data_IF_528818988632
#
_entry.id   IF_528818988632
#
_cell.length_a   1.000
_cell.length_b   1.000
_cell.length_c   1.000
_cell.angle_alpha   90.00
_cell.angle_beta   90.00
_cell.angle_gamma   90.00
#
_symmetry.space_group_name_H-M   'P 1'
#
loop_
_entity.id
_entity.type
_entity.pdbx_description
1 polymer ?
#
# COMPACT_ATOMS: atom_id res chain seq x y z
N UNK A 1 -2.12 14.47 -25.44
CA UNK A 1 -1.89 14.44 -24.18
C UNK A 1 -1.59 12.87 -24.06
N UNK A 2 -2.11 11.62 -24.11
CA UNK A 2 -0.87 10.62 -23.33
C UNK A 2 0.04 10.19 -24.32
N UNK A 3 0.69 10.72 -25.83
CA UNK A 3 1.20 10.51 -26.46
C UNK A 3 2.50 11.43 -26.06
N UNK A 4 2.37 12.56 -25.66
CA UNK A 4 3.16 13.57 -25.73
C UNK A 4 3.75 13.35 -24.10
N UNK A 5 2.92 12.79 -22.91
CA UNK A 5 3.56 12.71 -21.97
C UNK A 5 4.59 11.09 -21.75
N UNK A 6 4.47 10.76 -22.99
CA UNK A 6 5.14 8.87 -23.06
C UNK A 6 6.31 9.35 -23.48
N UNK A 7 6.02 10.97 -24.52
CA UNK A 7 7.40 11.14 -25.03
C UNK A 7 8.48 12.03 -24.22
N UNK A 8 7.39 12.76 -23.24
CA UNK A 8 8.31 13.59 -22.51
C UNK A 8 9.24 12.55 -21.50
N UNK A 9 8.91 11.80 -20.90
CA UNK A 9 8.94 10.90 -20.16
C UNK A 9 10.42 9.87 -20.34
N UNK A 10 10.18 9.87 -21.75
CA UNK A 10 11.32 8.94 -22.28
C UNK A 10 12.74 9.93 -22.40
N UNK A 11 12.12 10.91 -22.77
CA UNK A 11 13.61 12.38 -22.75
C UNK A 11 13.71 12.28 -21.15
N UNK A 12 13.34 12.67 -20.62
CA UNK A 12 13.31 12.75 -18.92
C UNK A 12 14.24 11.76 -18.55
N UNK A 13 14.01 10.25 -19.16
CA UNK A 13 14.87 9.34 -18.09
C UNK A 13 16.20 9.27 -18.89
N UNK A 14 16.33 9.43 -20.19
CA UNK A 14 17.90 9.93 -20.43
C UNK A 14 19.06 11.09 -19.92
N UNK A 15 18.20 12.13 -19.30
CA UNK A 15 18.60 12.83 -18.46
C UNK A 15 19.43 12.74 -16.96
N UNK A 16 18.35 11.77 -16.35
CA UNK A 16 18.05 11.18 -15.47
C UNK A 16 19.60 10.67 -15.14
N UNK A 17 20.52 10.55 -13.88
CA UNK A 17 21.76 10.10 -13.32
C UNK A 17 21.69 8.73 -13.27
N UNK A 18 22.92 7.91 -14.03
CA UNK A 18 22.82 6.12 -13.85
C UNK A 18 22.11 5.30 -12.16
N UNK A 19 22.88 6.54 -11.13
CA UNK A 19 22.69 6.11 -9.85
C UNK A 19 21.50 6.32 -9.97
N UNK A 20 20.51 6.55 -10.33
CA UNK A 20 19.13 6.83 -9.89
C UNK A 20 17.83 6.14 -10.83
N UNK A 21 18.45 5.80 -11.76
CA UNK A 21 17.96 4.65 -12.69
C UNK A 21 17.02 3.89 -12.15
N UNK A 22 17.43 3.22 -10.61
CA UNK A 22 17.30 2.11 -10.47
C UNK A 22 15.75 2.61 -9.30
N UNK A 23 15.59 3.81 -8.55
CA UNK A 23 14.77 4.16 -7.84
C UNK A 23 13.75 4.57 -8.66
N UNK A 24 13.69 5.00 -10.35
CA UNK A 24 13.25 4.89 -11.53
C UNK A 24 11.98 4.12 -11.71
N UNK A 25 13.14 3.22 -12.27
CA UNK A 25 12.63 1.53 -12.52
C UNK A 25 11.77 0.94 -11.10
N UNK A 26 12.31 0.93 -10.14
CA UNK A 26 10.93 1.10 -9.14
C UNK A 26 9.69 1.29 -8.99
N UNK A 27 9.87 2.42 -8.98
CA UNK A 27 8.57 3.12 -8.83
C UNK A 27 7.57 3.22 -9.99
N UNK A 28 8.65 2.41 -11.25
CA UNK A 28 7.60 2.27 -12.77
C UNK A 28 7.23 0.80 -12.49
N UNK A 29 7.76 -0.23 -11.89
CA UNK A 29 7.21 -1.41 -11.61
C UNK A 29 6.01 -1.23 -10.85
N UNK A 30 6.34 -0.13 -9.47
CA UNK A 30 5.00 -0.33 -8.31
C UNK A 30 3.91 0.40 -9.27
N UNK A 31 4.11 1.41 -9.86
CA UNK A 31 2.65 1.96 -10.54
C UNK A 31 2.03 0.65 -11.52
N UNK A 32 2.87 -0.26 -12.15
CA UNK A 32 2.36 -1.58 -13.28
C UNK A 32 1.64 -2.26 -12.30
N UNK A 33 2.40 -3.13 -11.09
CA UNK A 33 1.96 -3.71 -10.19
C UNK A 33 0.35 -2.95 -9.22
N UNK A 34 0.50 -1.57 -9.16
CA UNK A 34 -0.75 -1.27 -8.56
C UNK A 34 -1.79 -1.29 -9.69
N UNK A 35 -2.20 -0.73 -10.25
CA UNK A 35 -2.39 -0.92 -11.39
C UNK A 35 -3.12 -2.64 -11.74
N UNK A 36 -2.63 -3.38 -11.95
CA UNK A 36 -2.84 -5.06 -11.50
C UNK A 36 -3.64 -5.33 -10.70
N UNK A 37 -2.99 -4.61 -9.40
CA UNK A 37 -4.13 -4.94 -8.46
C UNK A 37 -5.60 -4.03 -8.01
N UNK A 38 -5.50 -2.79 -8.83
CA UNK A 38 -6.61 -2.51 -8.86
C UNK A 38 -7.68 -3.12 -9.93
N UNK A 39 -7.22 -3.61 -10.63
CA UNK A 39 -8.00 -4.34 -11.36
C UNK A 39 -8.47 -6.37 -11.08
N UNK A 40 -7.58 -6.69 -9.91
CA UNK A 40 -7.37 -7.86 -9.59
C UNK A 40 -7.80 -7.37 -7.80
N UNK A 41 -9.12 -7.81 -7.39
CA UNK A 41 -9.63 -8.36 -6.00
C UNK A 41 -10.21 -6.72 -5.72
N UNK A 42 -11.60 -6.47 -5.59
CA UNK A 42 -12.09 -6.70 -4.17
C UNK A 42 -12.04 -7.70 -3.48
N UNK A 43 -11.22 -7.90 -2.48
CA UNK A 43 -11.86 -8.88 -1.48
C UNK A 43 -12.86 -8.82 -1.11
N UNK A 44 -13.58 -9.66 -1.59
CA UNK A 44 -15.11 -9.88 -0.49
C UNK A 44 -14.39 -10.88 0.54
N UNK A 45 -14.51 -10.37 1.40
CA UNK A 45 -13.80 -10.51 2.95
C UNK A 45 -14.89 -11.57 2.94
N UNK A 46 -15.54 -12.95 2.78
CA UNK A 46 -16.33 -13.57 3.01
C UNK A 46 -15.42 -14.46 4.65
N UNK A 47 -16.02 -14.25 5.60
CA UNK A 47 -15.47 -14.79 6.96
C UNK A 47 -16.29 -16.45 6.57
N UNK A 48 -16.92 -17.21 5.88
CA UNK A 48 -17.07 -18.38 5.49
C UNK A 48 -16.19 -19.24 5.15
N UNK A 49 -15.26 -17.87 3.84
CA UNK A 49 -14.15 -18.72 3.56
C UNK A 49 -12.62 -18.30 4.41
N UNK A 50 -12.65 -17.79 5.25
CA UNK A 50 -11.74 -17.36 6.14
C UNK A 50 -11.74 -17.60 7.53
N UNK A 51 -12.01 -18.47 8.47
CA UNK A 51 -11.84 -18.92 9.76
C UNK A 51 -11.54 -17.37 10.41
N UNK A 52 -10.26 -16.77 9.81
CA UNK A 52 -9.29 -16.27 10.83
C UNK A 52 -9.74 -14.92 10.48
N UNK A 53 -10.64 -14.59 9.60
CA UNK A 53 -11.40 -13.51 9.64
C UNK A 53 -12.34 -12.79 10.70
N UNK A 54 -13.20 -14.45 11.09
CA UNK A 54 -14.39 -14.32 12.50
C UNK A 54 -13.52 -13.75 13.62
N UNK A 55 -12.03 -14.49 13.89
CA UNK A 55 -10.95 -13.59 14.94
C UNK A 55 -10.56 -11.91 14.61
N UNK A 56 -10.60 -11.40 13.32
CA UNK A 56 -10.37 -10.60 13.55
C UNK A 56 -11.20 -9.17 13.97
N UNK A 57 -10.91 -8.53 14.85
CA UNK A 57 -11.81 -7.75 15.34
C UNK A 57 -12.81 -8.58 16.31
N UNK A 58 -12.88 -9.68 16.10
CA UNK A 58 -14.32 -10.82 17.24
C UNK A 58 -14.02 -10.45 18.57
N UNK A 59 -12.75 -10.21 19.19
CA UNK A 59 -12.36 -10.05 20.56
C UNK A 59 -13.52 -9.07 21.11
N UNK A 60 -14.30 -9.44 21.15
CA UNK A 60 -15.50 -8.56 21.55
C UNK A 60 -15.30 -7.93 23.18
N UNK A 61 -14.11 -8.46 23.62
CA UNK A 61 -13.46 -7.26 25.02
C UNK A 61 -12.14 -6.68 23.99
N UNK A 62 -12.17 -5.21 23.75
CA UNK A 62 -11.64 -4.57 23.46
C UNK A 62 -10.23 -4.31 24.08
N UNK A 63 -10.12 -5.10 25.38
CA UNK A 63 -9.76 -4.89 26.76
C UNK A 63 -7.93 -5.24 26.35
N UNK A 64 -7.57 -5.42 25.26
CA UNK A 64 -5.98 -6.32 24.84
C UNK A 64 -5.70 -4.50 24.41
N UNK A 65 -6.24 -3.39 23.62
CA UNK A 65 -6.01 -2.16 23.02
C UNK A 65 -6.74 -1.27 23.75
N UNK A 66 -7.38 -1.71 24.82
CA UNK A 66 -7.94 -0.70 26.04
C UNK A 66 -6.65 -0.20 26.56
N UNK A 67 -6.25 0.94 26.69
CA UNK A 67 -5.66 1.66 27.45
C UNK A 67 -3.93 1.68 26.22
N UNK A 68 -3.93 1.60 25.41
CA UNK A 68 -2.65 1.26 24.31
C UNK A 68 -2.16 2.72 24.27
N UNK A 69 -2.54 3.60 24.01
CA UNK A 69 -2.10 5.32 23.78
C UNK A 69 -1.48 5.48 25.08
N UNK A 70 -2.48 4.87 26.62
CA UNK A 70 -2.08 5.65 27.83
C UNK A 70 -0.52 4.60 28.05
N UNK A 71 -0.18 3.03 27.84
CA UNK A 71 0.15 2.44 27.68
C UNK A 71 1.88 2.90 27.38
N UNK A 72 2.14 3.16 26.16
CA UNK A 72 2.66 3.53 25.11
C UNK A 72 2.95 5.16 25.44
N UNK A 73 2.09 6.14 25.75
CA UNK A 73 2.84 7.63 25.55
C UNK A 73 2.77 8.29 26.87
N UNK A 74 2.22 7.34 27.62
CA UNK A 74 1.57 7.84 28.74
C UNK A 74 0.48 9.23 28.87
N UNK A 75 0.43 9.72 30.55
CA UNK A 75 -0.82 10.95 30.30
C UNK A 75 -0.48 12.01 29.95
N UNK A 76 0.45 12.72 28.99
CA UNK A 76 1.29 13.53 27.94
C UNK A 76 0.81 13.71 26.46
N UNK A 77 0.31 12.36 26.62
CA UNK A 77 -0.20 12.13 24.58
C UNK A 77 -1.23 13.54 24.45
#
# INVERSE_FOLDING_TARGET
>A
MAKEIKERLLTTIEEIPESKLGEVLDFMEFLLEKERRSTNKRFDLDPMGDPILEFIGGVSHGSLAKDIDHELYGENA
#
